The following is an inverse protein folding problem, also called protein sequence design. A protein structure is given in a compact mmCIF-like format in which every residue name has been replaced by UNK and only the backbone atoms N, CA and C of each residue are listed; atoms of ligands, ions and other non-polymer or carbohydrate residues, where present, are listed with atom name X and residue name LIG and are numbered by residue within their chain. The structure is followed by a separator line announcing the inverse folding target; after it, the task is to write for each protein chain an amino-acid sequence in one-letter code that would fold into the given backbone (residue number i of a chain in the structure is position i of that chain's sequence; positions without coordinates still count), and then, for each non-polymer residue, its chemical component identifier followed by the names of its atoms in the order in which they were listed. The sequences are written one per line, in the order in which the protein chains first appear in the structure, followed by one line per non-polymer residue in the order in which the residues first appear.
data_IF_313874423482
#
_entry.id   IF_313874423482
#
_cell.length_a   1.000
_cell.length_b   1.000
_cell.length_c   1.000
_cell.angle_alpha   90.00
_cell.angle_beta   90.00
_cell.angle_gamma   90.00
#
_symmetry.space_group_name_H-M   'P 1'
#
loop_
_entity.id
_entity.type
_entity.pdbx_description
1 polymer ?
#
# COMPACT_ATOMS: atom_id res chain seq x y z
N UNK A 1 -2.31 13.38 9.85
CA UNK A 1 -1.50 12.63 9.10
C UNK A 1 -1.24 11.18 9.48
N UNK A 2 -2.42 10.32 9.13
CA UNK A 2 -2.80 9.22 9.87
C UNK A 2 -3.44 8.34 9.23
N UNK A 3 -3.21 7.89 8.00
CA UNK A 3 -3.53 7.06 6.94
C UNK A 3 -2.89 5.87 6.43
N UNK A 4 -1.41 5.53 6.70
CA UNK A 4 -0.62 4.50 6.04
C UNK A 4 -0.46 3.71 7.54
N UNK A 5 -1.04 2.87 7.44
CA UNK A 5 -0.51 1.94 8.72
C UNK A 5 -0.78 0.57 8.87
N UNK A 6 -0.05 -0.46 9.25
CA UNK A 6 -0.16 -1.69 8.88
C UNK A 6 -1.63 -2.61 9.17
N UNK A 7 -1.69 -3.17 8.15
CA UNK A 7 -3.26 -3.65 8.16
C UNK A 7 -4.85 -2.71 7.15
N UNK A 8 -4.09 -1.38 6.47
CA UNK A 8 -4.78 -0.93 5.90
C UNK A 8 -4.45 -1.13 4.64
N UNK A 9 -5.62 -0.93 3.68
CA UNK A 9 -6.42 -1.40 2.18
C UNK A 9 -5.73 -0.18 1.36
N UNK A 10 -4.81 -0.07 0.62
CA UNK A 10 -4.43 1.29 -0.51
C UNK A 10 -4.22 0.65 -1.82
N UNK A 11 -4.70 1.57 -2.74
CA UNK A 11 -4.47 1.83 -3.85
C UNK A 11 -3.61 1.95 -4.82
N UNK A 12 -2.60 1.14 -4.93
CA UNK A 12 -1.53 1.80 -5.83
C UNK A 12 -1.83 2.53 -7.01
N UNK A 13 -1.36 3.82 -7.21
CA UNK A 13 -1.90 4.45 -8.11
C UNK A 13 -1.24 5.35 -9.49
N UNK A 14 0.54 3.96 -9.25
CA UNK A 14 1.16 4.16 -10.35
C UNK A 14 2.18 2.80 -10.65
N UNK A 15 2.62 2.25 -11.89
CA UNK A 15 2.93 1.43 -12.28
C UNK A 15 2.40 0.00 -12.98
N UNK A 16 2.93 -1.02 -13.14
CA UNK A 16 2.24 -2.33 -13.54
C UNK A 16 1.13 -2.81 -12.61
N UNK A 17 1.23 -2.27 -11.71
CA UNK A 17 0.00 -2.71 -10.71
C UNK A 17 -0.95 -1.56 -10.22
N UNK A 18 -0.56 -0.85 -10.89
CA UNK A 18 -2.16 0.49 -10.57
C UNK A 18 -3.54 0.22 -10.89
N UNK A 19 -3.89 0.67 -9.91
CA UNK A 19 -5.65 0.30 -9.76
C UNK A 19 -5.91 -0.78 -9.38
N UNK A 20 -5.13 -1.54 -8.87
CA UNK A 20 -5.21 -2.85 -7.83
C UNK A 20 -4.98 -2.50 -6.40
N UNK A 21 -6.00 -2.79 -5.42
CA UNK A 21 -5.91 -3.39 -3.92
C UNK A 21 -4.94 -3.73 -3.89
N UNK A 22 -4.28 -3.41 -2.57
CA UNK A 22 -3.14 -4.24 -1.96
C UNK A 22 -3.00 -3.58 -0.42
N UNK A 23 -3.03 -4.46 0.50
CA UNK A 23 -2.85 -4.92 1.96
C UNK A 23 -1.37 -4.10 2.52
N UNK A 24 -1.11 -2.92 3.49
CA UNK A 24 -0.33 -2.62 3.81
C UNK A 24 0.07 -3.76 5.07
N UNK A 25 1.52 -4.76 4.60
CA UNK A 25 1.76 -5.54 5.22
C UNK A 25 2.54 -4.55 6.20
N UNK A 26 3.96 -3.81 6.34
CA UNK A 26 4.91 -3.46 6.75
C UNK A 26 4.95 -2.15 6.77
N UNK A 27 5.51 -0.81 7.51
CA UNK A 27 6.40 0.31 6.68
C UNK A 27 7.94 -0.21 7.02
N UNK A 28 8.55 -0.61 6.06
CA UNK A 28 9.82 -0.84 5.81
C UNK A 28 10.83 0.63 6.66
N UNK A 29 10.29 1.74 5.82
CA UNK A 29 11.08 3.12 5.71
C UNK A 29 10.32 3.93 5.98
N UNK A 30 10.57 5.37 6.11
CA UNK A 30 9.72 6.69 6.22
C UNK A 30 9.07 6.83 4.97
N UNK A 31 9.44 6.23 3.82
CA UNK A 31 8.84 6.48 2.14
C UNK A 31 8.72 5.03 1.56
N UNK A 32 8.84 4.05 2.24
CA UNK A 32 9.09 2.69 1.57
C UNK A 32 7.86 2.05 2.39
N UNK A 33 7.30 0.94 1.55
CA UNK A 33 6.03 0.42 2.12
C UNK A 33 6.00 -0.85 1.69
N UNK A 34 6.16 -2.39 2.48
CA UNK A 34 5.91 -3.81 2.49
C UNK A 34 4.23 -3.38 2.03
N UNK A 35 3.81 -3.87 0.72
CA UNK A 35 2.22 -4.18 0.69
C UNK A 35 2.08 -5.69 0.07
N UNK A 36 1.27 -6.19 0.02
CA UNK A 36 0.48 -7.45 -0.53
C UNK A 36 -0.20 -7.42 -1.11
N UNK A 37 0.39 -7.86 -2.65
CA UNK A 37 -0.81 -7.70 -3.74
C UNK A 37 -1.57 -9.01 -4.32
N UNK A 38 -2.77 -9.39 -3.87
CA UNK A 38 -2.84 -10.72 -3.56
C UNK A 38 -2.02 -11.75 -2.90
N UNK A 39 -0.96 -12.52 -3.81
CA UNK A 39 -0.27 -13.43 -2.64
C UNK A 39 1.47 -12.84 -2.71
N UNK A 40 1.40 -11.91 -3.12
CA UNK A 40 2.55 -11.48 -3.82
C UNK A 40 3.05 -10.01 -2.75
N UNK A 41 4.15 -10.46 -2.10
CA UNK A 41 4.67 -8.95 -1.18
C UNK A 41 5.27 -8.28 -2.67
N UNK A 42 5.06 -6.83 -2.23
CA UNK A 42 5.86 -5.57 -3.13
C UNK A 42 6.06 -4.79 -2.18
N UNK A 43 7.87 -3.95 -2.43
CA UNK A 43 8.25 -2.81 -2.04
C UNK A 43 6.94 -1.75 -3.01
N UNK A 44 6.65 -0.64 -2.55
CA UNK A 44 6.09 0.49 -2.92
C UNK A 44 6.62 1.60 -2.25
N UNK A 45 6.60 2.38 -2.87
CA UNK A 45 6.76 4.05 -2.11
C UNK A 45 5.40 4.85 -1.74
N UNK A 46 5.64 5.28 -0.52
CA UNK A 46 4.14 6.07 0.14
C UNK A 46 3.64 7.07 -0.97
N UNK A 47 4.61 7.42 -1.70
CA UNK A 47 4.05 8.43 -3.08
C UNK A 47 2.63 7.83 -3.97
N UNK A 48 3.01 6.34 -4.18
CA UNK A 48 2.38 5.75 -5.03
C UNK A 48 1.12 5.07 -4.60
N UNK A 49 0.90 5.11 -3.25
CA UNK A 49 -0.27 4.72 -3.13
C UNK A 49 -1.21 5.82 -2.36
N UNK A 50 -2.53 5.19 -2.62
CA UNK A 50 -3.59 6.22 -1.65
C UNK A 50 -4.52 5.36 -1.19
N UNK A 51 -4.57 5.93 0.27
CA UNK A 51 -5.09 5.26 1.50
C UNK A 51 -6.78 5.21 0.97
N UNK A 52 -7.06 3.79 1.19
CA UNK A 52 -8.87 3.46 0.53
C UNK A 52 -9.72 4.45 1.75
N UNK A 53 -10.05 4.67 1.53
CA UNK A 53 -11.57 5.14 2.88
C UNK A 53 -11.98 3.23 3.88
N UNK A 54 -12.23 2.01 2.95
CA UNK A 54 -12.31 1.19 3.07
C UNK A 54 -11.30 0.01 4.63
N UNK A 55 -11.56 0.76 5.32
CA UNK A 55 -11.02 -0.87 6.71
C UNK A 55 -11.37 -2.23 5.85
N UNK A 56 -10.51 -2.93 5.84
CA UNK A 56 -10.89 -4.53 5.42
C UNK A 56 -10.81 -4.97 6.89
#
# INVERSE_FOLDING_TARGET
MAAIEKGRVVIITRGSEAGKEAEVVDVVDRNMLLVKVGNKERKVSIKHVEPTTRKA
#
